data_IF_688317999228
#
_entry.id   IF_688317999228
#
_cell.length_a   1.000
_cell.length_b   1.000
_cell.length_c   1.000
_cell.angle_alpha   90.00
_cell.angle_beta   90.00
_cell.angle_gamma   90.00
#
_symmetry.space_group_name_H-M   'P 1'
#
loop_
_entity.id
_entity.type
_entity.pdbx_description
1 polymer ?
#
# COMPACT_ATOMS: atom_id res chain seq x y z
N UNK A 1 21.27 -2.25 0.98
CA UNK A 1 22.46 -2.75 2.48
C UNK A 1 21.93 -1.64 3.30
N UNK A 2 22.06 -2.19 4.99
CA UNK A 2 21.61 -1.34 6.00
C UNK A 2 22.60 -1.12 6.83
N UNK A 3 22.48 0.24 7.62
CA UNK A 3 23.48 0.78 8.12
C UNK A 3 23.32 1.59 9.31
N UNK A 4 23.53 1.36 10.73
CA UNK A 4 22.88 2.30 11.52
C UNK A 4 23.52 1.66 12.99
N UNK A 5 22.96 2.32 14.08
CA UNK A 5 23.18 1.83 15.45
C UNK A 5 22.50 1.09 15.81
N UNK A 6 22.61 0.10 16.88
CA UNK A 6 21.79 -0.47 17.91
C UNK A 6 21.52 -0.04 19.26
N UNK A 7 20.16 0.30 19.64
CA UNK A 7 20.62 1.04 20.61
C UNK A 7 19.22 0.03 21.94
N UNK A 8 19.97 -0.33 23.31
CA UNK A 8 18.92 -0.98 23.81
C UNK A 8 18.83 -0.36 25.36
N UNK A 9 17.42 -0.80 25.43
CA UNK A 9 16.70 0.35 26.69
C UNK A 9 15.91 -0.88 27.49
N UNK A 10 15.64 -0.14 28.98
CA UNK A 10 14.62 -0.69 29.47
C UNK A 10 13.44 0.31 30.24
N UNK A 11 12.41 0.38 30.96
CA UNK A 11 11.79 0.91 31.69
C UNK A 11 10.65 -0.11 32.19
N UNK A 12 10.55 0.73 33.25
CA UNK A 12 9.47 -0.28 34.16
C UNK A 12 7.94 0.68 34.03
N UNK A 13 6.98 -0.42 33.28
CA UNK A 13 5.78 0.06 33.20
C UNK A 13 4.34 0.62 34.04
N UNK A 14 3.80 1.15 34.30
CA UNK A 14 3.01 1.59 35.56
C UNK A 14 2.25 -0.23 36.28
N UNK A 15 2.43 -1.26 35.70
CA UNK A 15 1.77 -2.11 36.38
C UNK A 15 3.25 -2.66 37.13
N UNK A 16 4.09 -2.15 37.35
CA UNK A 16 5.63 -2.68 37.96
C UNK A 16 6.40 -3.61 37.17
N UNK A 17 5.96 -4.15 35.64
CA UNK A 17 6.88 -4.67 35.27
C UNK A 17 7.88 -3.97 34.36
N UNK A 18 9.01 -4.70 34.02
CA UNK A 18 9.90 -4.42 33.31
C UNK A 18 10.02 -4.63 32.17
N UNK A 19 9.86 -3.71 30.93
CA UNK A 19 10.05 -3.83 29.49
C UNK A 19 11.35 -2.95 29.12
N UNK A 20 11.94 -4.48 28.16
CA UNK A 20 12.73 -3.89 27.42
C UNK A 20 12.58 -3.65 25.83
N UNK A 21 13.76 -2.83 25.56
CA UNK A 21 13.20 -2.01 24.52
C UNK A 21 14.90 -2.67 23.53
N UNK A 22 14.80 -2.67 22.22
CA UNK A 22 15.94 -2.79 21.31
C UNK A 22 15.70 -2.21 19.94
N UNK A 23 15.99 -0.91 19.88
CA UNK A 23 15.89 0.02 18.53
C UNK A 23 16.74 -0.05 17.64
N UNK A 24 17.08 -0.75 16.89
CA UNK A 24 17.56 -0.13 14.82
C UNK A 24 17.59 1.14 14.74
N UNK A 25 18.29 1.64 15.14
CA UNK A 25 18.43 3.68 14.22
C UNK A 25 19.02 3.10 12.89
N UNK A 26 18.30 3.31 11.91
CA UNK A 26 18.99 3.09 10.24
C UNK A 26 19.45 4.57 10.07
N UNK A 27 20.79 4.39 9.74
CA UNK A 27 21.27 5.87 9.46
C UNK A 27 21.62 5.77 8.00
N UNK A 28 21.70 4.90 7.02
CA UNK A 28 21.56 4.96 5.52
C UNK A 28 21.11 3.20 5.36
N UNK A 29 20.21 3.38 4.29
CA UNK A 29 19.50 2.30 3.39
C UNK A 29 19.56 2.62 2.65
N UNK A 30 20.40 1.62 1.55
CA UNK A 30 20.48 1.15 0.18
C UNK A 30 19.42 0.22 -0.42
N UNK A 31 18.01 0.51 -1.17
CA UNK A 31 17.15 -0.28 -1.64
C UNK A 31 17.73 -0.98 -2.17
N UNK A 32 17.60 -2.46 -2.39
CA UNK A 32 17.46 -3.41 -3.50
C UNK A 32 16.95 -3.26 -4.94
N UNK A 33 17.21 -3.74 -5.76
CA UNK A 33 16.20 -3.80 -7.16
C UNK A 33 15.04 -4.37 -6.99
N UNK A 34 14.10 -4.47 -7.39
CA UNK A 34 12.69 -4.56 -7.27
C UNK A 34 12.63 -6.21 -7.48
N UNK A 35 11.53 -6.78 -7.00
CA UNK A 35 10.88 -8.27 -7.53
C UNK A 35 10.54 -8.60 -8.67
N UNK A 36 10.47 -7.56 -9.72
CA UNK A 36 9.97 -7.23 -10.77
C UNK A 36 11.10 -7.88 -11.82
N UNK A 37 12.31 -7.83 -11.70
CA UNK A 37 13.11 -8.10 -12.99
C UNK A 37 13.50 -9.34 -12.77
N UNK A 38 13.00 -10.53 -13.19
CA UNK A 38 12.66 -11.32 -13.78
C UNK A 38 12.27 -10.85 -15.38
N UNK A 39 13.83 -11.35 -16.50
CA UNK A 39 13.10 -11.17 -17.52
C UNK A 39 11.79 -12.09 -18.11
N UNK A 40 10.74 -11.23 -17.85
CA UNK A 40 9.49 -11.99 -17.87
C UNK A 40 10.04 -12.51 -19.70
N UNK A 41 10.58 -13.85 -19.90
CA UNK A 41 10.05 -14.44 -21.36
C UNK A 41 8.59 -13.74 -22.02
N UNK A 42 8.75 -13.11 -22.65
CA UNK A 42 7.17 -12.93 -23.91
C UNK A 42 6.40 -14.13 -23.44
N UNK A 43 5.86 -14.82 -22.46
CA UNK A 43 4.55 -15.62 -23.15
C UNK A 43 3.89 -14.71 -23.47
N UNK A 44 3.72 -15.46 -24.72
CA UNK A 44 2.70 -14.37 -25.86
C UNK A 44 1.05 -15.13 -25.19
N UNK A 45 0.61 -13.61 -24.27
CA UNK A 45 -0.59 -13.46 -23.87
C UNK A 45 -1.38 -14.22 -24.93
N UNK A 46 -1.81 -15.84 -24.71
CA UNK A 46 -2.67 -16.51 -25.42
C UNK A 46 -4.58 -16.32 -24.76
N UNK A 47 -4.39 -15.40 -23.64
CA UNK A 47 -5.67 -15.39 -22.97
C UNK A 47 -7.11 -14.36 -24.15
N UNK A 48 -8.06 -15.47 -24.20
CA UNK A 48 -8.98 -15.46 -24.55
C UNK A 48 -9.42 -13.77 -24.34
N UNK A 49 -9.62 -12.84 -25.21
CA UNK A 49 -9.92 -11.62 -24.96
C UNK A 49 -11.58 -11.50 -24.78
N UNK A 50 -12.12 -11.09 -23.58
CA UNK A 50 -13.60 -10.74 -23.10
C UNK A 50 -13.87 -10.07 -24.01
N UNK A 51 -15.24 -10.04 -24.61
CA UNK A 51 -16.18 -8.77 -25.19
C UNK A 51 -16.38 -8.18 -24.26
N UNK A 52 -16.13 -7.10 -25.28
CA UNK A 52 -16.23 -5.33 -24.55
C UNK A 52 -17.38 -5.51 -23.46
N UNK A 53 -17.22 -5.08 -22.24
CA UNK A 53 -18.68 -5.02 -21.20
C UNK A 53 -18.85 -3.63 -21.46
N UNK A 54 -20.33 -3.30 -21.24
CA UNK A 54 -20.99 -2.02 -21.22
C UNK A 54 -20.11 -0.96 -20.63
N UNK A 55 -19.44 0.18 -20.91
CA UNK A 55 -18.86 0.84 -20.67
C UNK A 55 -19.42 1.86 -19.09
N UNK A 56 -19.03 1.88 -18.19
CA UNK A 56 -19.34 3.21 -16.94
C UNK A 56 -19.84 4.13 -17.49
N UNK A 57 -20.60 4.65 -18.06
CA UNK A 57 -21.21 5.61 -19.36
C UNK A 57 -22.26 5.45 -19.52
N UNK A 58 -22.78 4.40 -19.57
CA UNK A 58 -24.44 4.61 -19.50
C UNK A 58 -25.03 5.16 -17.88
N UNK A 59 -24.73 5.92 -17.93
CA UNK A 59 -25.25 6.37 -16.97
C UNK A 59 -26.77 7.18 -17.22
N UNK A 60 -28.05 6.36 -16.98
CA UNK A 60 -29.16 6.88 -17.23
C UNK A 60 -29.04 8.99 -16.37
N UNK A 61 -30.21 9.19 -17.86
CA UNK A 61 -30.25 10.59 -17.09
C UNK A 61 -31.18 10.96 -15.98
N UNK A 62 -30.42 11.47 -14.78
CA UNK A 62 -30.80 11.47 -13.62
C UNK A 62 -31.02 13.34 -14.20
N UNK A 63 -31.70 13.46 -14.97
CA UNK A 63 -32.65 14.91 -14.96
C UNK A 63 -33.45 14.84 -14.30
N UNK A 64 -33.98 15.57 -13.30
CA UNK A 64 -34.55 16.01 -11.64
C UNK A 64 -34.48 15.55 -10.80
N UNK A 65 -33.10 15.58 -9.95
CA UNK A 65 -32.74 15.81 -8.30
C UNK A 65 -31.62 16.86 -8.27
N UNK A 66 -32.33 18.14 -8.59
CA UNK A 66 -31.23 19.12 -8.21
C UNK A 66 -31.82 19.99 -6.80
N UNK A 67 -33.34 19.55 -6.66
CA UNK A 67 -34.20 19.50 -5.42
C UNK A 67 -34.45 19.24 -4.09
N UNK A 68 -33.33 18.74 -3.27
CA UNK A 68 -32.99 18.04 -2.12
C UNK A 68 -31.42 17.69 -2.16
N UNK A 69 -30.48 18.71 -1.97
CA UNK A 69 -29.62 18.12 -0.95
C UNK A 69 -29.53 19.23 0.40
N UNK A 70 -29.17 18.39 1.26
CA UNK A 70 -29.15 19.03 2.15
C UNK A 70 -28.43 19.87 3.12
N UNK A 71 -27.74 20.45 1.75
CA UNK A 71 -26.59 21.73 1.94
C UNK A 71 -26.81 22.70 1.45
N UNK A 72 -27.58 22.78 0.27
CA UNK A 72 -28.13 24.25 -0.15
C UNK A 72 -28.87 25.21 0.86
#
# INVERSE_FOLDING_TARGET
NVRGEWQTGNYTNKNGEKVYSNDCLVAEHEFAERKSQSPQTQETDTRPVPPPEPSFMDVPDLGGMEDEFPFS
#
